data_IF_973152421656
#
_entry.id   IF_973152421656
#
_cell.length_a   1.000
_cell.length_b   1.000
_cell.length_c   1.000
_cell.angle_alpha   90.00
_cell.angle_beta   90.00
_cell.angle_gamma   90.00
#
_symmetry.space_group_name_H-M   'P 1'
#
loop_
_entity.id
_entity.type
_entity.pdbx_description
1 polymer ?
#
# COMPACT_ATOMS: atom_id res chain seq x y z
N UNK A 1 -45.05 39.92 19.00
CA UNK A 1 -44.65 38.63 19.56
C UNK A 1 -43.52 38.30 18.18
N UNK A 2 -42.66 37.69 18.57
CA UNK A 2 -41.47 37.36 17.58
C UNK A 2 -41.95 35.91 17.07
N UNK A 3 -41.51 35.78 15.47
CA UNK A 3 -41.67 34.49 14.91
C UNK A 3 -40.51 33.64 15.23
N UNK A 4 -40.43 32.20 15.33
CA UNK A 4 -39.51 31.17 15.17
C UNK A 4 -38.31 31.47 14.45
N UNK A 5 -38.40 31.97 13.17
CA UNK A 5 -37.39 32.46 12.30
C UNK A 5 -36.63 33.76 13.17
N UNK A 6 -36.75 34.69 13.31
CA UNK A 6 -36.56 35.85 14.24
C UNK A 6 -35.40 35.40 15.48
N UNK A 7 -35.96 34.46 16.11
CA UNK A 7 -35.16 33.46 17.40
C UNK A 7 -33.83 33.20 16.93
N UNK A 8 -34.04 32.22 15.39
CA UNK A 8 -32.88 31.71 14.66
C UNK A 8 -31.93 32.78 14.24
N UNK A 9 -32.68 33.55 13.68
CA UNK A 9 -32.12 34.92 13.06
C UNK A 9 -30.92 35.24 13.93
N UNK A 10 -31.61 35.72 15.43
CA UNK A 10 -30.64 36.42 16.58
C UNK A 10 -29.40 35.27 17.16
N UNK A 11 -29.49 34.22 17.09
CA UNK A 11 -28.77 33.35 17.53
C UNK A 11 -27.82 32.95 16.74
N UNK A 12 -27.87 33.11 15.14
CA UNK A 12 -26.82 33.77 13.80
C UNK A 12 -26.39 34.84 14.09
N UNK A 13 -27.02 35.86 14.58
CA UNK A 13 -26.46 36.91 14.70
C UNK A 13 -25.09 37.14 16.42
N UNK A 14 -25.47 35.79 16.79
CA UNK A 14 -24.89 35.83 18.25
C UNK A 14 -25.39 36.86 19.38
N UNK A 15 -26.40 37.00 19.01
CA UNK A 15 -27.22 38.20 20.06
C UNK A 15 -27.77 37.41 21.40
N UNK A 16 -27.79 36.32 21.55
CA UNK A 16 -27.63 34.87 22.72
C UNK A 16 -26.55 34.19 23.23
N UNK A 17 -26.35 33.84 24.00
CA UNK A 17 -25.05 32.93 24.70
C UNK A 17 -25.65 31.69 23.62
N UNK A 18 -26.50 31.49 23.69
CA UNK A 18 -26.40 30.13 22.82
C UNK A 18 -26.29 30.41 21.54
N UNK A 19 -25.48 29.49 21.18
CA UNK A 19 -24.81 29.16 19.82
C UNK A 19 -25.51 27.99 18.50
N UNK A 20 -25.51 27.90 17.60
CA UNK A 20 -26.12 27.56 16.33
C UNK A 20 -25.46 25.75 16.87
N UNK A 21 -24.69 25.57 17.35
CA UNK A 21 -24.07 24.26 17.83
C UNK A 21 -25.12 23.39 19.11
N UNK A 22 -25.99 24.27 19.83
CA UNK A 22 -26.30 24.02 20.88
C UNK A 22 -27.41 23.57 20.57
N UNK A 23 -28.22 24.01 19.35
CA UNK A 23 -29.73 24.09 18.70
C UNK A 23 -29.54 22.42 17.81
N UNK A 24 -30.63 21.50 18.44
CA UNK A 24 -31.47 20.39 17.79
C UNK A 24 -31.82 20.51 16.36
N UNK A 25 -30.89 19.72 15.46
CA UNK A 25 -31.19 19.46 13.91
C UNK A 25 -30.52 21.33 13.27
N UNK A 26 -29.95 22.10 13.69
CA UNK A 26 -29.70 23.32 13.03
C UNK A 26 -28.19 23.11 12.23
N UNK A 27 -27.63 22.41 12.79
CA UNK A 27 -25.87 21.81 12.28
C UNK A 27 -26.15 20.48 11.53
N UNK A 28 -26.34 20.68 10.01
CA UNK A 28 -25.70 19.91 8.86
C UNK A 28 -24.93 19.05 8.89
N UNK A 29 -24.06 18.56 9.48
CA UNK A 29 -22.87 17.95 8.64
C UNK A 29 -22.99 17.24 7.48
N UNK A 30 -21.85 18.39 6.81
CA UNK A 30 -21.93 17.50 5.12
C UNK A 30 -21.16 16.02 5.28
N UNK A 31 -21.80 14.96 4.78
CA UNK A 31 -21.33 13.91 4.85
C UNK A 31 -19.87 14.19 4.15
N UNK A 32 -19.21 13.20 4.96
CA UNK A 32 -17.44 12.83 4.27
C UNK A 32 -17.73 12.24 3.08
N UNK A 33 -17.52 12.81 2.13
CA UNK A 33 -17.15 11.75 0.90
C UNK A 33 -16.12 10.96 1.15
N UNK A 34 -16.47 9.52 1.40
CA UNK A 34 -15.92 8.50 1.49
C UNK A 34 -14.97 8.72 0.18
N UNK A 35 -13.98 8.73 0.21
CA UNK A 35 -12.90 8.56 -1.12
C UNK A 35 -12.98 6.91 -1.24
N UNK A 36 -13.37 6.90 -3.02
CA UNK A 36 -13.53 5.07 -3.29
C UNK A 36 -12.42 4.76 -2.71
N UNK A 37 -12.04 3.22 -2.03
CA UNK A 37 -11.37 2.75 -1.75
C UNK A 37 -11.02 1.55 -2.83
N UNK A 38 -9.55 1.92 -3.57
CA UNK A 38 -9.25 0.78 -4.47
C UNK A 38 -9.44 -0.26 -3.74
N UNK A 39 -10.29 -0.86 -4.01
CA UNK A 39 -10.65 -2.27 -3.76
C UNK A 39 -9.49 -3.26 -4.73
N UNK A 40 -7.99 -3.55 -4.04
CA UNK A 40 -7.45 -4.40 -4.77
C UNK A 40 -8.23 -5.61 -4.64
N UNK A 41 -8.17 -6.49 -5.66
CA UNK A 41 -8.64 -8.19 -5.98
C UNK A 41 -7.90 -8.85 -4.46
N UNK A 42 -8.41 -9.14 -3.87
CA UNK A 42 -8.44 -10.54 -2.89
C UNK A 42 -7.50 -11.48 -3.03
N UNK A 43 -8.11 -12.22 -4.64
CA UNK A 43 -8.03 -12.82 -5.18
C UNK A 43 -5.79 -13.13 -5.19
N UNK A 44 -5.53 -12.01 -5.68
CA UNK A 44 -4.23 -12.03 -5.18
C UNK A 44 -3.53 -12.61 -4.49
N UNK A 45 -3.90 -12.71 -3.26
CA UNK A 45 -3.66 -12.99 -1.59
C UNK A 45 -3.95 -14.44 -1.34
N UNK A 46 -4.41 -14.99 -2.04
CA UNK A 46 -4.76 -16.16 -1.72
C UNK A 46 -3.13 -17.34 -1.81
N UNK A 47 -3.19 -17.73 -0.87
CA UNK A 47 -1.51 -18.70 -0.94
C UNK A 47 -0.60 -17.55 -0.34
N UNK A 48 -0.93 -16.51 -0.10
CA UNK A 48 -0.06 -15.54 0.32
C UNK A 48 -0.05 -14.95 1.87
N UNK A 49 -0.42 -15.59 2.78
CA UNK A 49 -0.74 -15.28 4.40
C UNK A 49 0.35 -14.99 5.01
N UNK A 50 0.38 -14.43 6.08
CA UNK A 50 1.57 -14.46 6.79
C UNK A 50 1.41 -15.79 7.49
N UNK A 51 0.82 -16.95 7.35
CA UNK A 51 0.95 -18.31 7.93
C UNK A 51 1.42 -19.00 6.84
N UNK A 52 1.21 -18.52 5.79
CA UNK A 52 1.91 -19.47 4.72
C UNK A 52 3.12 -18.73 4.48
N UNK A 53 3.75 -17.85 4.95
CA UNK A 53 5.06 -17.65 5.02
C UNK A 53 5.47 -18.48 6.22
N UNK A 54 5.17 -18.42 7.68
CA UNK A 54 5.48 -18.93 8.40
C UNK A 54 5.71 -20.95 7.76
N UNK A 55 4.27 -21.31 7.62
CA UNK A 55 5.21 -22.58 7.25
C UNK A 55 6.11 -22.85 5.91
N UNK A 56 6.22 -22.05 4.99
CA UNK A 56 7.66 -21.86 4.20
C UNK A 56 8.72 -21.32 4.78
N UNK A 57 8.77 -20.59 5.80
CA UNK A 57 10.08 -20.89 6.20
C UNK A 57 10.34 -22.00 7.43
N UNK A 58 9.72 -22.76 7.87
CA UNK A 58 9.34 -23.58 8.83
C UNK A 58 10.45 -25.16 7.74
N UNK A 59 9.51 -24.82 6.12
CA UNK A 59 10.48 -26.18 5.25
C UNK A 59 11.30 -25.47 4.59
N UNK A 60 11.84 -24.50 5.04
CA UNK A 60 12.98 -23.49 3.93
C UNK A 60 13.66 -22.77 4.95
N UNK A 61 14.51 -23.02 6.08
CA UNK A 61 14.93 -22.24 7.21
C UNK A 61 16.11 -21.31 6.71
N UNK A 62 16.67 -22.09 5.98
CA UNK A 62 17.81 -21.11 4.98
C UNK A 62 17.78 -20.15 3.86
N UNK A 63 16.42 -19.78 3.60
CA UNK A 63 15.86 -18.70 2.93
C UNK A 63 15.88 -17.42 2.95
N UNK A 64 16.66 -16.89 2.03
CA UNK A 64 17.07 -15.00 2.41
C UNK A 64 15.75 -14.57 2.31
N UNK A 65 15.23 -13.34 2.98
CA UNK A 65 14.23 -12.69 2.65
C UNK A 65 14.58 -11.62 2.13
N UNK A 66 13.49 -10.93 1.18
CA UNK A 66 13.88 -9.70 0.95
C UNK A 66 12.57 -8.48 1.51
N UNK A 67 12.66 -7.73 1.94
CA UNK A 67 11.59 -6.67 2.20
C UNK A 67 11.42 -5.57 0.84
N UNK A 68 10.22 -5.56 0.67
CA UNK A 68 9.72 -4.31 -0.39
C UNK A 68 8.82 -3.02 0.30
N UNK A 69 9.27 -2.00 0.17
CA UNK A 69 8.04 -1.29 0.31
C UNK A 69 8.51 0.38 -0.20
N UNK A 70 7.03 1.00 -0.05
CA UNK A 70 7.00 2.30 -0.64
C UNK A 70 7.07 3.10 -0.09
N UNK A 71 7.95 4.43 0.13
CA UNK A 71 8.18 5.59 1.01
C UNK A 71 7.33 6.56 -0.61
N UNK A 72 6.63 7.09 0.49
CA UNK A 72 5.68 8.18 -0.33
C UNK A 72 5.92 9.33 0.49
N UNK A 73 6.19 10.48 -0.43
CA UNK A 73 6.50 11.65 0.35
C UNK A 73 5.15 12.77 -0.03
N UNK A 74 5.12 12.86 -1.50
CA UNK A 74 3.99 13.75 -1.17
C UNK A 74 2.77 12.86 -1.96
N UNK A 75 1.10 13.20 -1.78
CA UNK A 75 0.49 12.37 -2.26
C UNK A 75 0.71 12.49 -4.09
N UNK A 76 0.42 11.66 -4.72
CA UNK A 76 0.36 12.13 -6.51
C UNK A 76 1.69 12.13 -6.64
N UNK A 77 2.85 12.34 -5.75
CA UNK A 77 4.48 12.66 -6.43
C UNK A 77 5.06 11.39 -6.58
N UNK A 78 6.51 11.77 -6.57
CA UNK A 78 7.43 10.59 -6.91
C UNK A 78 7.70 9.84 -5.39
N UNK A 79 7.85 8.54 -5.54
CA UNK A 79 7.65 8.15 -4.40
C UNK A 79 9.27 6.78 -4.80
N UNK A 80 9.62 6.35 -3.37
CA UNK A 80 11.01 5.24 -3.50
C UNK A 80 10.27 4.04 -3.16
N UNK A 81 10.79 2.82 -3.91
CA UNK A 81 10.83 2.03 -3.94
C UNK A 81 11.87 1.25 -3.10
N UNK A 82 11.99 1.09 -1.59
CA UNK A 82 12.87 0.11 -0.72
C UNK A 82 12.76 -1.33 -1.09
N UNK A 83 13.99 -1.78 -1.63
CA UNK A 83 14.54 -3.38 -0.95
C UNK A 83 15.72 -3.62 -0.24
N UNK A 84 15.18 -4.38 0.76
CA UNK A 84 15.93 -4.55 1.95
C UNK A 84 15.99 -5.93 2.08
N UNK A 85 17.39 -6.26 2.18
CA UNK A 85 17.65 -7.82 1.70
C UNK A 85 18.08 -8.11 3.82
N UNK A 86 17.15 -8.53 4.49
CA UNK A 86 17.23 -8.53 5.75
C UNK A 86 18.51 -9.44 6.75
N UNK A 87 19.29 -10.58 5.77
CA UNK A 87 20.31 -10.68 6.55
C UNK A 87 21.86 -9.83 6.30
N UNK A 88 21.71 -9.41 5.21
CA UNK A 88 23.14 -8.48 5.22
C UNK A 88 23.02 -6.88 5.31
N UNK A 89 22.01 -6.43 5.74
CA UNK A 89 21.04 -5.10 6.20
C UNK A 89 21.42 -4.35 4.85
N UNK A 90 21.66 -4.77 3.44
CA UNK A 90 21.35 -4.08 2.70
C UNK A 90 20.08 -3.42 2.43
N UNK A 91 20.40 -1.98 1.66
CA UNK A 91 18.86 -1.80 1.45
C UNK A 91 19.23 -0.77 0.22
N UNK A 92 18.60 -1.31 -0.96
CA UNK A 92 18.02 -0.48 -2.57
C UNK A 92 17.14 0.71 -2.38
N UNK A 93 17.07 1.77 -2.76
CA UNK A 93 16.08 2.61 -3.07
C UNK A 93 16.06 2.73 -4.46
N UNK A 94 15.05 2.64 -5.09
CA UNK A 94 14.52 3.37 -6.52
C UNK A 94 13.85 4.29 -6.82
N UNK A 95 13.89 5.22 -7.51
CA UNK A 95 13.14 6.53 -7.20
C UNK A 95 12.31 6.31 -8.40
N UNK A 96 10.74 6.22 -8.40
CA UNK A 96 9.22 6.20 -9.32
C UNK A 96 8.63 7.09 -8.96
N UNK A 97 8.05 7.88 -10.32
CA UNK A 97 7.33 8.86 -10.81
C UNK A 97 6.01 8.23 -9.91
N UNK A 98 5.14 7.28 -10.21
CA UNK A 98 3.65 7.44 -9.10
C UNK A 98 3.97 6.11 -8.64
N UNK A 99 3.30 6.02 -7.33
CA UNK A 99 2.97 4.68 -6.26
C UNK A 99 2.20 3.87 -7.48
N UNK A 100 1.91 2.73 -8.23
CA UNK A 100 1.25 2.37 -9.15
C UNK A 100 2.23 0.70 -9.51
N UNK A 101 1.46 -0.16 -9.34
CA UNK A 101 1.93 -1.80 -9.70
C UNK A 101 2.97 -1.18 -10.76
N UNK A 102 2.62 -0.80 -11.96
CA UNK A 102 3.15 -0.65 -13.08
C UNK A 102 4.90 -0.21 -13.42
N UNK A 103 5.20 0.82 -12.25
CA UNK A 103 6.50 1.17 -11.26
C UNK A 103 6.90 0.42 -10.93
N UNK A 104 6.62 -0.32 -10.07
CA UNK A 104 7.31 -1.47 -8.96
C UNK A 104 7.85 -2.62 -10.23
N UNK A 105 6.68 -3.07 -11.32
CA UNK A 105 7.37 -4.02 -12.20
C UNK A 105 8.20 -3.20 -13.36
N UNK A 106 8.36 -1.77 -13.41
CA UNK A 106 9.61 -1.49 -13.92
C UNK A 106 10.78 -1.56 -12.82
N UNK A 107 10.40 -1.42 -11.89
CA UNK A 107 11.94 -1.35 -11.06
C UNK A 107 12.64 -3.02 -11.15
N UNK A 108 11.52 -4.17 -10.65
CA UNK A 108 11.90 -5.42 -10.78
C UNK A 108 12.64 -5.92 -12.47
N UNK A 109 11.85 -5.11 -13.54
CA UNK A 109 12.27 -5.31 -15.06
C UNK A 109 13.73 -4.90 -15.38
N UNK A 110 14.16 -3.78 -15.14
CA UNK A 110 15.41 -3.32 -14.65
C UNK A 110 16.52 -3.76 -13.69
N UNK A 111 16.32 -4.05 -12.72
CA UNK A 111 16.83 -5.36 -12.12
C UNK A 111 17.24 -6.55 -12.70
N UNK A 112 16.32 -7.30 -13.36
CA UNK A 112 16.53 -8.25 -14.41
C UNK A 112 17.05 -8.35 -15.96
N UNK A 113 16.92 -6.75 -16.14
CA UNK A 113 18.34 -6.65 -17.17
C UNK A 113 19.86 -6.30 -17.05
N UNK A 114 19.86 -5.64 -15.61
CA UNK A 114 21.15 -5.86 -15.33
C UNK A 114 22.08 -6.51 -14.56
N UNK A 115 20.77 -7.32 -13.92
CA UNK A 115 21.40 -8.58 -13.01
C UNK A 115 21.65 -10.09 -13.70
N UNK A 116 20.99 -10.23 -14.45
CA UNK A 116 20.08 -11.09 -15.22
C UNK A 116 19.49 -12.21 -14.52
N UNK A 117 18.54 -12.64 -15.10
CA UNK A 117 16.92 -13.57 -14.67
C UNK A 117 17.88 -14.24 -13.35
N UNK A 118 18.86 -15.38 -13.75
CA UNK A 118 19.36 -16.24 -13.05
C UNK A 118 19.54 -15.87 -11.39
N UNK A 119 20.46 -14.51 -11.81
CA UNK A 119 21.32 -13.73 -10.46
C UNK A 119 19.77 -13.40 -10.03
N UNK A 120 19.15 -12.48 -10.69
CA UNK A 120 17.72 -12.18 -9.79
C UNK A 120 16.85 -13.27 -8.78
N UNK A 121 16.61 -14.34 -9.28
CA UNK A 121 15.87 -15.67 -8.77
C UNK A 121 16.65 -15.57 -7.56
N UNK A 122 18.03 -16.21 -7.44
CA UNK A 122 18.72 -16.12 -6.24
C UNK A 122 18.85 -15.20 -5.63
N UNK A 123 18.92 -13.68 -5.83
CA UNK A 123 18.74 -12.66 -4.92
C UNK A 123 17.92 -12.44 -3.98
N UNK A 124 16.17 -13.11 -4.89
CA UNK A 124 15.08 -12.65 -4.33
C UNK A 124 14.18 -13.95 -4.36
N UNK A 125 15.01 -15.00 -3.31
CA UNK A 125 13.75 -16.25 -2.97
C UNK A 125 12.43 -16.42 -2.53
N UNK A 126 12.72 -15.17 -1.82
CA UNK A 126 11.35 -14.55 -1.13
C UNK A 126 10.97 -13.08 -1.35
N UNK A 127 10.05 -12.67 -1.49
CA UNK A 127 10.27 -11.19 -1.42
C UNK A 127 8.30 -10.89 -0.08
N UNK A 128 8.92 -9.99 0.86
CA UNK A 128 7.92 -9.36 1.53
C UNK A 128 7.35 -8.05 1.27
N UNK A 129 6.12 -7.88 1.18
CA UNK A 129 5.79 -6.39 0.93
C UNK A 129 4.12 -6.52 1.50
N UNK A 130 4.20 -5.03 1.72
CA UNK A 130 2.72 -4.40 2.62
C UNK A 130 1.58 -5.05 1.35
N UNK A 131 0.27 -4.94 1.97
CA UNK A 131 -0.82 -4.95 1.21
C UNK A 131 -1.23 -3.65 0.62
N UNK A 132 0.40 -3.39 0.42
CA UNK A 132 -0.03 -1.69 -0.65
C UNK A 132 -0.46 -1.83 -2.09
N UNK A 133 -0.95 -0.94 -2.54
CA UNK A 133 -2.08 -1.08 -4.34
C UNK A 133 -0.96 -1.35 -5.00
N UNK A 134 0.28 -0.51 -5.22
CA UNK A 134 1.49 -0.95 -5.69
C UNK A 134 1.96 -2.61 -6.14
N UNK A 135 1.53 -3.23 -5.21
CA UNK A 135 1.66 -5.18 -4.93
C UNK A 135 0.68 -5.76 -5.49
N UNK A 136 -0.38 -4.79 -5.87
CA UNK A 136 -1.67 -5.94 -6.47
C UNK A 136 -1.26 -6.86 -7.47
N UNK A 137 -0.45 -6.85 -8.05
CA UNK A 137 0.08 -7.63 -8.84
C UNK A 137 1.53 -8.21 -9.04
N UNK A 138 1.25 -9.16 -8.27
CA UNK A 138 2.42 -10.12 -7.03
C UNK A 138 2.68 -11.40 -8.34
N UNK A 139 1.52 -11.82 -9.38
CA UNK A 139 1.81 -12.86 -10.65
C UNK A 139 2.85 -12.33 -11.20
N UNK A 140 2.79 -10.60 -11.97
CA UNK A 140 3.81 -10.19 -12.85
C UNK A 140 4.99 -10.17 -11.89
N UNK A 141 5.40 -9.63 -11.19
CA UNK A 141 6.29 -9.92 -10.23
C UNK A 141 7.33 -11.09 -9.94
N UNK A 142 6.33 -12.12 -9.66
CA UNK A 142 6.85 -13.32 -9.27
C UNK A 142 7.33 -14.00 -10.91
N UNK A 143 6.36 -13.36 -11.96
CA UNK A 143 6.60 -14.14 -13.11
C UNK A 143 8.31 -13.63 -13.86
N UNK A 144 8.48 -12.66 -13.55
CA UNK A 144 9.81 -11.50 -14.09
C UNK A 144 11.20 -11.93 -13.05
N UNK A 145 10.91 -12.64 -12.14
CA UNK A 145 11.46 -13.50 -11.05
C UNK A 145 12.22 -15.05 -11.67
N UNK A 146 11.27 -15.44 -12.43
CA UNK A 146 10.90 -16.89 -12.61
C UNK A 146 11.00 -16.56 -14.20
N UNK A 147 12.00 -17.41 -14.81
CA UNK A 147 12.19 -18.92 -15.39
C UNK A 147 11.35 -20.06 -15.04
N UNK A 148 11.19 -20.73 -15.65
CA UNK A 148 9.78 -21.90 -14.71
C UNK A 148 10.86 -23.19 -14.51
N UNK A 149 11.30 -22.70 -12.67
CA UNK A 149 11.73 -23.88 -12.24
C UNK A 149 11.48 -23.51 -11.05
N UNK A 150 10.11 -24.07 -10.54
CA UNK A 150 9.60 -24.22 -9.61
C UNK A 150 10.93 -23.39 -7.63
N UNK A 151 9.89 -22.35 -7.66
CA UNK A 151 10.25 -21.94 -6.42
C UNK A 151 10.36 -19.98 -5.93
N UNK A 152 9.73 -19.88 -6.52
CA UNK A 152 9.40 -18.08 -5.81
C UNK A 152 8.66 -17.89 -5.44
N UNK A 153 8.28 -18.49 -3.91
CA UNK A 153 7.03 -17.68 -3.05
C UNK A 153 6.60 -16.38 -3.00
N UNK A 154 6.98 -15.56 -3.21
CA UNK A 154 6.91 -13.72 -2.81
C UNK A 154 5.48 -14.18 -1.92
N UNK A 155 5.64 -13.52 -0.79
CA UNK A 155 4.41 -13.63 -0.12
C UNK A 155 4.25 -12.10 0.16
N UNK A 156 2.79 -11.68 0.05
CA UNK A 156 2.57 -10.33 0.40
C UNK A 156 1.51 -10.60 1.77
N UNK A 157 2.24 -9.61 2.59
CA UNK A 157 1.37 -9.78 4.37
C UNK A 157 0.42 -8.74 3.96
#
# INVERSE_FOLDING_TARGET
MCSEKTLYNYVDAQLFDIRNIDLPRKVKYRPRYKKPEFKVDRGCRIGRSYTDFQKFLGDHPETTIVQMDSVIGRTGGKCLLTIHFVETSLMLAFLRNANTSASVIQVINLLDKVLGTETLDRLFPVILTDNGSEFSNPKEIERRATVPCNRTNSILL
#
